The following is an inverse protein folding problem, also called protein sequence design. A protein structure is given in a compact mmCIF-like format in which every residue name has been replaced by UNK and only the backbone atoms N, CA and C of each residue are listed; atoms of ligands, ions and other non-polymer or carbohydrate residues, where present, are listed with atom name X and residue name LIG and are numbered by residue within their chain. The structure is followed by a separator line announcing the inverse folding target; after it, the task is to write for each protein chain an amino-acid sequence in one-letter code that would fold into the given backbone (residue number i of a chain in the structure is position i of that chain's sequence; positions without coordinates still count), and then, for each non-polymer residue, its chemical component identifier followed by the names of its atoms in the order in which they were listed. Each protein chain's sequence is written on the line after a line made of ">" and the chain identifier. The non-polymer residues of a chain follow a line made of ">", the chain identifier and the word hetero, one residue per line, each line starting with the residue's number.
data_IF_234914118930
#
_entry.id   IF_234914118930
#
_cell.length_a   1.000
_cell.length_b   1.000
_cell.length_c   1.000
_cell.angle_alpha   90.00
_cell.angle_beta   90.00
_cell.angle_gamma   90.00
#
_symmetry.space_group_name_H-M   'P 1'
#
loop_
_entity.id
_entity.type
_entity.pdbx_description
1 polymer ?
#
# COMPACT_ATOMS: atom_id res chain seq x y z
N UNK A 1 25.35 51.58 -32.77
CA UNK A 1 25.93 51.38 -32.85
C UNK A 1 25.03 49.86 -32.52
N UNK A 2 24.57 48.92 -32.59
CA UNK A 2 25.16 47.77 -33.17
C UNK A 2 25.35 46.82 -32.12
N UNK A 3 23.74 45.62 -32.11
CA UNK A 3 23.44 45.00 -32.59
C UNK A 3 22.40 43.81 -31.84
N UNK A 4 21.43 43.57 -31.86
CA UNK A 4 20.56 42.47 -32.20
C UNK A 4 20.62 41.75 -30.86
N UNK A 5 18.81 41.78 -30.37
CA UNK A 5 18.11 40.62 -30.92
C UNK A 5 18.65 39.01 -30.70
N UNK A 6 17.95 38.45 -29.92
CA UNK A 6 16.93 37.36 -30.36
C UNK A 6 16.43 36.28 -29.05
N UNK A 7 15.50 36.30 -29.10
CA UNK A 7 14.34 35.66 -28.66
C UNK A 7 14.63 33.99 -29.02
N UNK A 8 14.82 33.19 -28.32
CA UNK A 8 14.98 31.68 -28.35
C UNK A 8 13.50 30.64 -27.89
N UNK A 9 12.54 30.62 -28.70
CA UNK A 9 11.14 29.71 -28.76
C UNK A 9 11.57 28.33 -29.03
N UNK A 10 10.86 27.73 -27.95
CA UNK A 10 11.84 25.68 -28.24
C UNK A 10 10.15 25.37 -28.71
N UNK A 11 9.96 24.85 -29.48
CA UNK A 11 8.63 24.34 -30.15
C UNK A 11 9.67 22.41 -29.98
N UNK A 12 9.27 21.61 -29.14
CA UNK A 12 9.25 20.45 -29.52
C UNK A 12 7.84 19.69 -30.30
N UNK A 13 8.08 18.98 -31.49
CA UNK A 13 7.75 18.77 -32.39
C UNK A 13 8.00 17.09 -32.06
N UNK A 14 6.87 16.45 -31.81
CA UNK A 14 7.88 14.63 -31.52
C UNK A 14 7.04 14.07 -32.46
N UNK A 15 8.03 13.65 -34.16
CA UNK A 15 7.76 12.92 -34.93
C UNK A 15 8.06 11.75 -34.74
N UNK A 16 6.65 10.94 -34.75
CA UNK A 16 6.59 9.55 -34.62
C UNK A 16 6.63 8.71 -36.11
N UNK A 17 7.82 8.34 -36.22
CA UNK A 17 8.20 7.72 -37.41
C UNK A 17 7.51 6.51 -37.35
N UNK A 18 6.33 5.88 -38.29
CA UNK A 18 5.93 4.90 -37.84
C UNK A 18 6.79 4.09 -39.77
N UNK A 19 7.82 2.92 -39.53
CA UNK A 19 8.01 2.55 -40.46
C UNK A 19 7.30 1.64 -40.75
N UNK A 20 6.37 1.65 -41.91
CA UNK A 20 5.68 0.60 -42.67
C UNK A 20 6.57 -0.86 -43.04
N UNK A 21 6.06 -1.84 -42.75
CA UNK A 21 6.12 -3.10 -42.97
C UNK A 21 5.47 -3.51 -44.08
N UNK A 22 6.27 -3.21 -45.35
CA UNK A 22 5.49 -3.62 -46.81
C UNK A 22 5.29 -5.52 -46.65
N UNK A 23 4.11 -5.63 -46.28
CA UNK A 23 3.97 -7.39 -46.82
C UNK A 23 3.19 -6.81 -48.23
N UNK A 24 3.93 -7.56 -49.24
CA UNK A 24 3.47 -7.56 -50.95
C UNK A 24 3.45 -9.41 -50.85
N UNK A 25 1.97 -9.49 -51.52
CA UNK A 25 2.09 -10.81 -52.10
C UNK A 25 0.32 -11.77 -52.57
N UNK A 26 -0.03 -10.95 -53.85
CA UNK A 26 -0.89 -11.69 -54.24
C UNK A 26 -1.91 -12.61 -53.96
N UNK A 27 -3.03 -11.50 -54.48
CA UNK A 27 -4.29 -11.72 -53.83
C UNK A 27 -4.95 -12.49 -55.17
N UNK A 28 -5.22 -14.17 -55.03
CA UNK A 28 -5.77 -14.61 -56.27
C UNK A 28 -7.08 -14.42 -56.24
N UNK A 29 -7.93 -13.85 -57.55
CA UNK A 29 -9.24 -13.62 -57.19
C UNK A 29 -9.81 -14.82 -57.49
N UNK A 30 -10.75 -14.86 -56.66
CA UNK A 30 -12.12 -15.05 -56.54
C UNK A 30 -13.17 -14.31 -56.78
N UNK A 31 -13.62 -14.43 -58.77
CA UNK A 31 -15.14 -13.62 -59.07
C UNK A 31 -16.57 -14.49 -58.29
N UNK A 32 -16.91 -13.76 -57.20
CA UNK A 32 -18.25 -14.79 -56.59
C UNK A 32 -19.09 -13.41 -57.35
N UNK A 33 -19.78 -13.73 -58.39
CA UNK A 33 -21.20 -13.33 -59.42
C UNK A 33 -22.16 -13.33 -58.38
N UNK A 34 -22.68 -12.10 -57.67
CA UNK A 34 -23.83 -11.48 -56.69
C UNK A 34 -24.05 -10.44 -57.10
N UNK A 35 -25.48 -10.12 -57.68
CA UNK A 35 -25.85 -9.18 -58.07
C UNK A 35 -26.96 -9.31 -57.58
N UNK A 36 -27.08 -8.39 -56.12
CA UNK A 36 -28.22 -8.44 -55.69
C UNK A 36 -27.77 -7.92 -53.71
N UNK A 37 -26.50 -8.44 -52.97
CA UNK A 37 -26.37 -8.21 -51.87
C UNK A 37 -25.69 -6.74 -51.26
N UNK A 38 -25.50 -5.72 -52.38
CA UNK A 38 -24.79 -4.57 -52.07
C UNK A 38 -25.27 -3.62 -50.56
N UNK A 39 -26.58 -4.14 -50.22
CA UNK A 39 -26.90 -3.36 -49.07
C UNK A 39 -26.88 -4.56 -47.61
N UNK A 40 -26.53 -5.78 -48.19
CA UNK A 40 -26.79 -6.50 -46.55
C UNK A 40 -25.14 -6.37 -45.86
N UNK A 41 -23.73 -6.57 -46.78
CA UNK A 41 -22.49 -6.46 -46.45
C UNK A 41 -22.29 -4.86 -45.57
N UNK A 42 -22.93 -3.88 -45.46
CA UNK A 42 -22.95 -2.41 -44.92
C UNK A 42 -23.22 -3.14 -43.21
N UNK A 43 -24.72 -3.73 -43.35
CA UNK A 43 -25.48 -3.87 -41.82
C UNK A 43 -24.43 -4.77 -41.55
N UNK A 44 -24.37 -6.39 -41.77
CA UNK A 44 -23.21 -6.81 -41.19
C UNK A 44 -22.46 -6.36 -40.69
N UNK A 45 -21.54 -5.61 -41.32
CA UNK A 45 -20.14 -5.44 -40.46
C UNK A 45 -20.68 -4.07 -39.82
N UNK A 46 -21.70 -3.33 -39.68
CA UNK A 46 -22.02 -2.50 -38.07
C UNK A 46 -22.84 -3.37 -37.17
N UNK A 47 -23.33 -4.84 -37.67
CA UNK A 47 -23.72 -5.57 -36.41
C UNK A 47 -22.42 -5.84 -36.02
N UNK A 48 -21.40 -6.67 -37.11
CA UNK A 48 -20.00 -6.72 -36.19
C UNK A 48 -19.81 -5.86 -35.09
N UNK A 49 -19.42 -4.43 -35.66
CA UNK A 49 -18.68 -3.90 -34.99
C UNK A 49 -19.85 -3.12 -33.75
N UNK A 50 -20.96 -3.63 -34.22
CA UNK A 50 -21.81 -2.68 -32.19
C UNK A 50 -21.43 -3.89 -31.57
N UNK A 51 -21.66 -5.31 -31.92
CA UNK A 51 -21.60 -6.38 -30.85
C UNK A 51 -19.86 -6.25 -30.42
N UNK A 52 -19.29 -6.20 -30.92
CA UNK A 52 -17.77 -5.55 -30.62
C UNK A 52 -17.89 -4.52 -29.50
N UNK A 53 -18.68 -3.67 -29.84
CA UNK A 53 -18.71 -2.34 -29.09
C UNK A 53 -18.80 -2.61 -27.33
N UNK A 54 -20.43 -3.85 -27.48
CA UNK A 54 -20.97 -4.46 -26.24
C UNK A 54 -20.30 -5.16 -25.48
N UNK A 55 -19.22 -6.01 -26.78
CA UNK A 55 -18.48 -6.76 -25.78
C UNK A 55 -16.86 -6.55 -25.01
N UNK A 56 -17.18 -4.95 -25.59
CA UNK A 56 -15.66 -4.58 -24.73
C UNK A 56 -15.87 -3.83 -23.28
N UNK A 57 -17.50 -2.94 -23.58
CA UNK A 57 -17.90 -2.05 -22.36
C UNK A 57 -18.26 -3.85 -21.18
N UNK A 58 -18.32 -4.76 -21.50
CA UNK A 58 -18.12 -5.97 -20.46
C UNK A 58 -17.05 -5.88 -19.65
N UNK A 59 -15.80 -5.67 -19.85
CA UNK A 59 -14.59 -5.87 -19.54
C UNK A 59 -14.17 -4.77 -19.28
N UNK A 60 -14.59 -3.08 -18.93
CA UNK A 60 -14.00 -2.21 -18.26
C UNK A 60 -14.04 -2.17 -16.58
N UNK A 61 -15.21 -2.80 -16.06
CA UNK A 61 -15.05 -3.06 -14.79
C UNK A 61 -14.48 -3.36 -14.10
N UNK A 62 -13.95 -4.44 -14.40
CA UNK A 62 -12.78 -5.59 -14.12
C UNK A 62 -11.22 -5.01 -14.05
N UNK A 63 -11.31 -4.30 -15.26
CA UNK A 63 -9.69 -3.78 -15.43
C UNK A 63 -9.66 -2.63 -14.15
N UNK A 64 -10.70 -2.01 -13.75
CA UNK A 64 -10.21 -0.54 -12.72
C UNK A 64 -10.55 -1.42 -11.53
N UNK A 65 -10.88 -2.31 -10.83
CA UNK A 65 -10.44 -2.95 -9.65
C UNK A 65 -9.22 -3.88 -9.96
N UNK A 66 -9.12 -4.39 -10.68
CA UNK A 66 -7.13 -5.08 -10.78
C UNK A 66 -6.01 -3.49 -10.89
N UNK A 67 -6.90 -2.33 -11.93
CA UNK A 67 -5.69 -1.14 -11.14
C UNK A 67 -5.76 -0.67 -9.99
N UNK A 68 -6.91 -0.73 -9.76
CA UNK A 68 -6.84 -0.41 -8.07
C UNK A 68 -6.60 -0.87 -6.82
N UNK A 69 -6.49 -2.25 -6.67
CA UNK A 69 -5.72 -3.20 -6.23
C UNK A 69 -4.20 -3.09 -6.45
N UNK A 70 -4.54 -2.84 -7.57
CA UNK A 70 -2.67 -2.53 -7.68
C UNK A 70 -2.03 -1.52 -7.29
N UNK A 71 -2.90 -0.11 -7.32
CA UNK A 71 -2.19 0.58 -6.82
C UNK A 71 -2.51 0.88 -4.92
N UNK A 72 -3.35 -0.20 -4.80
CA UNK A 72 -3.61 -0.40 -3.58
C UNK A 72 -2.29 -1.24 -2.55
N UNK A 73 -1.72 -2.37 -3.45
CA UNK A 73 -0.62 -3.09 -3.10
C UNK A 73 0.30 -2.15 -2.85
N UNK A 74 0.50 -0.97 -4.03
CA UNK A 74 1.83 -0.57 -4.54
C UNK A 74 1.83 0.35 -3.09
N UNK A 75 0.80 1.19 -2.86
CA UNK A 75 0.13 1.99 -1.27
C UNK A 75 0.77 1.76 0.03
N UNK A 76 0.48 0.14 -0.01
CA UNK A 76 0.94 -0.39 1.32
C UNK A 76 2.24 -0.52 1.36
N UNK A 77 3.09 -1.54 0.13
CA UNK A 77 4.31 -1.33 -0.05
C UNK A 77 5.11 -0.16 0.09
N UNK A 78 4.64 1.37 -0.30
CA UNK A 78 5.46 2.61 0.02
C UNK A 78 5.24 2.80 1.09
N UNK A 79 3.82 2.78 1.51
CA UNK A 79 3.62 2.62 3.22
C UNK A 79 4.92 2.22 3.87
N UNK A 80 5.09 1.37 4.07
CA UNK A 80 5.35 -0.13 4.69
C UNK A 80 7.29 1.01 4.76
N UNK A 81 7.75 1.18 3.56
CA UNK A 81 9.40 1.76 3.15
C UNK A 81 9.09 3.11 3.91
N UNK A 82 8.36 3.66 4.03
CA UNK A 82 8.59 5.17 4.97
C UNK A 82 8.26 4.59 6.26
N UNK A 83 7.34 3.55 6.64
CA UNK A 83 7.28 3.26 8.28
C UNK A 83 8.86 2.65 8.55
N UNK A 84 9.58 1.80 7.67
CA UNK A 84 10.76 1.31 7.99
C UNK A 84 11.90 2.71 7.76
N UNK A 85 11.54 3.77 7.32
CA UNK A 85 12.30 4.62 7.23
C UNK A 85 12.35 5.80 8.56
N UNK A 86 11.30 5.97 8.69
CA UNK A 86 10.74 6.48 10.41
C UNK A 86 11.42 5.64 11.11
N UNK A 87 11.12 4.37 11.11
CA UNK A 87 12.31 3.66 11.82
C UNK A 87 13.79 3.79 12.15
N UNK A 88 14.41 3.64 10.79
CA UNK A 88 15.66 3.62 11.17
C UNK A 88 15.78 5.42 11.82
N UNK A 89 15.58 6.47 10.83
CA UNK A 89 15.54 7.55 12.06
C UNK A 89 15.69 7.76 13.48
N UNK A 90 14.25 7.08 13.56
CA UNK A 90 14.24 7.08 15.08
C UNK A 90 15.37 6.53 16.11
N UNK A 91 15.70 5.17 15.47
CA UNK A 91 17.10 4.37 16.22
C UNK A 91 18.30 5.00 16.20
N UNK A 92 18.18 5.62 15.12
CA UNK A 92 19.81 6.40 14.97
C UNK A 92 19.80 7.79 15.47
N UNK A 93 18.61 8.32 16.13
CA UNK A 93 18.79 9.52 17.69
C UNK A 93 18.11 8.75 18.67
N UNK A 94 18.49 7.52 18.99
CA UNK A 94 17.76 6.74 19.75
C UNK A 94 16.35 6.90 20.63
N UNK A 95 15.75 7.66 19.66
CA UNK A 95 14.19 8.10 19.89
C UNK A 95 14.02 9.51 20.53
N UNK A 96 15.26 10.22 20.80
CA UNK A 96 15.42 11.89 20.77
C UNK A 96 14.42 12.67 19.98
N UNK A 97 14.60 12.41 18.43
CA UNK A 97 13.73 12.98 17.66
C UNK A 97 13.26 12.29 16.59
N UNK A 98 11.80 12.99 16.74
CA UNK A 98 10.71 12.52 15.37
C UNK A 98 11.21 13.41 13.96
N UNK A 99 10.85 12.67 12.48
CA UNK A 99 11.06 13.56 11.89
C UNK A 99 9.84 14.76 11.70
N UNK A 100 10.38 15.66 11.12
CA UNK A 100 9.51 16.83 11.50
C UNK A 100 8.61 17.05 9.74
N UNK A 101 9.35 16.73 8.61
CA UNK A 101 9.24 15.95 7.13
C UNK A 101 9.34 14.62 6.47
N UNK A 102 8.41 14.95 5.48
CA UNK A 102 8.54 13.63 4.42
C UNK A 102 10.37 13.67 4.05
N UNK A 103 10.68 15.24 3.80
CA UNK A 103 11.73 15.66 3.06
C UNK A 103 13.32 15.18 4.23
N UNK A 104 12.98 15.26 5.54
CA UNK A 104 14.39 14.71 6.31
C UNK A 104 14.60 12.95 6.09
N UNK A 105 13.80 12.30 5.80
CA UNK A 105 13.23 10.74 5.67
C UNK A 105 14.42 10.51 3.67
N UNK A 106 14.02 11.93 3.07
CA UNK A 106 14.48 11.44 1.69
C UNK A 106 16.17 11.99 1.39
N UNK A 107 16.05 12.66 2.60
CA UNK A 107 17.75 13.76 2.48
C UNK A 107 18.32 12.56 3.44
N UNK A 108 18.37 11.78 3.92
CA UNK A 108 18.91 10.51 4.70
C UNK A 108 19.60 10.85 6.31
N UNK A 109 19.86 9.63 6.26
CA UNK A 109 20.84 9.70 7.75
C UNK A 109 22.24 10.10 7.31
N UNK A 110 23.42 10.81 8.17
CA UNK A 110 24.50 10.87 8.34
C UNK A 110 25.07 9.97 8.75
N UNK A 111 25.76 9.75 7.99
CA UNK A 111 26.97 8.22 8.38
C UNK A 111 28.78 8.85 7.88
N UNK A 112 29.02 9.60 9.05
CA UNK A 112 30.36 10.49 8.86
C UNK A 112 30.18 11.27 7.50
N UNK A 113 31.11 11.53 6.74
CA UNK A 113 31.33 12.65 5.59
C UNK A 113 30.04 12.49 4.62
N UNK A 114 29.08 11.32 4.02
CA UNK A 114 28.17 11.24 3.45
C UNK A 114 27.05 10.84 4.70
N UNK A 115 26.17 11.38 3.53
CA UNK A 115 24.86 11.07 3.85
C UNK A 115 24.00 9.67 2.98
N UNK A 116 23.03 8.56 3.94
CA UNK A 116 23.10 7.44 3.68
C UNK A 116 21.36 7.69 3.39
N UNK A 117 20.57 7.17 2.23
CA UNK A 117 19.59 7.36 1.74
C UNK A 117 18.45 6.45 2.69
N UNK A 118 17.89 6.53 3.35
CA UNK A 118 16.98 5.59 3.95
C UNK A 118 15.34 5.30 3.15
N UNK A 119 15.02 6.49 2.49
CA UNK A 119 13.62 6.24 1.83
C UNK A 119 14.07 6.41 0.47
N UNK A 120 13.29 5.40 -0.20
CA UNK A 120 13.22 5.79 -2.00
C UNK A 120 11.98 6.87 -2.72
N UNK A 121 12.90 7.80 -3.59
CA UNK A 121 11.69 8.79 -3.75
C UNK A 121 10.38 8.14 -4.14
N UNK A 122 10.09 7.50 -4.68
CA UNK A 122 9.06 6.73 -5.31
C UNK A 122 8.47 6.70 -3.51
N UNK A 123 8.55 6.17 -2.74
CA UNK A 123 7.68 5.54 -1.58
C UNK A 123 7.49 7.30 -0.65
N UNK A 124 7.73 8.13 -0.75
CA UNK A 124 7.49 9.57 -0.73
C UNK A 124 6.07 9.83 -1.32
N UNK A 125 6.01 9.22 -2.17
CA UNK A 125 4.53 9.32 -3.18
C UNK A 125 3.16 8.77 -2.92
N UNK A 126 2.10 9.12 -2.39
CA UNK A 126 0.94 8.44 -2.14
C UNK A 126 0.07 8.09 -3.64
N UNK A 127 0.52 6.59 -4.30
CA UNK A 127 -0.21 6.43 -5.32
C UNK A 127 -1.59 6.33 -5.52
N UNK A 128 -2.77 6.56 -4.10
CA UNK A 128 -3.76 6.77 -3.94
C UNK A 128 -4.38 7.81 -3.91
N UNK A 129 -3.67 9.26 -3.49
CA UNK A 129 -3.86 10.12 -3.57
C UNK A 129 -3.98 11.10 -4.47
N UNK A 130 -4.95 11.61 -5.12
CA UNK A 130 -4.49 12.76 -6.49
C UNK A 130 -3.69 13.50 -6.40
N UNK A 131 -3.04 14.45 -5.19
CA UNK A 131 -1.72 15.10 -4.58
C UNK A 131 -0.65 14.55 -4.51
N UNK A 132 -0.95 13.21 -4.48
CA UNK A 132 0.48 12.05 -4.57
C UNK A 132 1.18 12.67 -3.10
N UNK A 133 0.36 13.59 -1.81
CA UNK A 133 1.05 13.51 -0.54
C UNK A 133 0.58 12.79 0.30
N UNK A 134 1.77 12.13 1.26
CA UNK A 134 0.86 11.47 2.32
C UNK A 134 0.54 12.46 3.82
N UNK A 135 -0.77 12.08 4.20
CA UNK A 135 -1.04 12.85 5.58
C UNK A 135 -0.29 12.10 6.63
N UNK A 136 0.18 12.93 7.74
CA UNK A 136 1.89 12.98 8.50
C UNK A 136 0.52 12.74 9.98
N UNK A 137 0.93 11.55 10.60
CA UNK A 137 -0.05 11.18 11.27
C UNK A 137 1.38 11.57 12.98
N UNK A 138 0.76 12.25 13.85
CA UNK A 138 1.45 12.80 15.34
C UNK A 138 1.38 11.41 15.96
N UNK A 139 2.08 11.57 17.10
CA UNK A 139 2.17 10.38 17.83
C UNK A 139 1.12 10.51 18.81
N UNK A 140 0.33 12.09 18.97
CA UNK A 140 -0.85 11.63 20.29
C UNK A 140 -2.30 12.08 19.36
N UNK A 141 -1.81 12.15 17.85
CA UNK A 141 -3.13 12.48 17.33
C UNK A 141 -4.17 11.08 17.54
N UNK A 142 -5.58 11.82 17.29
CA UNK A 142 -6.41 10.75 17.78
C UNK A 142 -6.49 10.14 16.64
N UNK A 143 -6.35 10.46 15.51
CA UNK A 143 -6.01 9.32 14.09
C UNK A 143 -5.32 7.80 14.53
N UNK A 144 -4.54 8.32 15.44
CA UNK A 144 -3.25 7.26 15.76
C UNK A 144 -3.45 6.48 17.09
N UNK A 145 -4.26 7.09 18.14
CA UNK A 145 -5.06 6.58 19.29
C UNK A 145 -5.82 5.44 18.45
N UNK A 146 -7.34 5.85 17.67
CA UNK A 146 -8.00 5.05 16.92
C UNK A 146 -7.53 3.65 16.21
N UNK A 147 -6.51 4.21 15.45
CA UNK A 147 -5.61 2.71 14.68
C UNK A 147 -4.70 2.14 15.24
N UNK A 148 -4.38 2.51 16.83
CA UNK A 148 -4.15 1.68 17.75
C UNK A 148 -5.12 0.72 18.35
N UNK A 149 -6.38 0.94 18.55
CA UNK A 149 -7.38 0.52 19.05
C UNK A 149 -7.96 -0.57 17.88
N UNK A 150 -8.06 -0.47 17.24
CA UNK A 150 -8.21 -1.04 15.85
C UNK A 150 -7.37 -2.23 15.56
N UNK A 151 -5.74 -2.43 15.61
CA UNK A 151 -4.99 -3.10 15.44
C UNK A 151 -5.09 -3.96 16.50
N UNK A 152 -5.56 -3.48 18.23
CA UNK A 152 -5.81 -4.38 19.41
C UNK A 152 -7.23 -5.40 18.82
N UNK A 153 -8.09 -4.87 18.31
CA UNK A 153 -9.47 -5.05 17.68
C UNK A 153 -9.25 -6.40 17.04
N UNK A 154 -8.36 -6.11 16.20
CA UNK A 154 -8.38 -7.01 14.96
C UNK A 154 -6.95 -7.98 15.73
N UNK A 155 -6.05 -8.17 16.49
CA UNK A 155 -5.57 -8.67 16.83
C UNK A 155 -6.00 -9.53 18.26
N UNK A 156 -7.35 -9.65 18.51
CA UNK A 156 -7.78 -10.66 19.61
C UNK A 156 -7.70 -9.83 20.96
N UNK A 157 -7.22 -8.32 20.79
CA UNK A 157 -7.48 -8.08 22.55
C UNK A 157 -5.83 -7.31 22.67
N UNK A 158 -4.69 -8.21 22.00
CA UNK A 158 -3.75 -7.62 22.23
C UNK A 158 -2.96 -6.96 21.09
N UNK A 159 -1.95 -5.76 21.83
CA UNK A 159 -1.07 -4.86 20.49
C UNK A 159 -0.18 -5.45 20.50
N UNK A 160 0.40 -5.77 19.34
CA UNK A 160 1.55 -6.11 18.75
C UNK A 160 2.97 -5.30 19.50
N UNK A 161 4.02 -6.20 19.97
CA UNK A 161 5.36 -5.32 20.38
C UNK A 161 5.68 -4.40 19.90
N UNK A 162 6.38 -3.45 20.43
CA UNK A 162 7.56 -2.00 19.22
C UNK A 162 8.24 -3.01 18.89
N UNK A 163 9.02 -2.68 17.74
CA UNK A 163 10.35 -3.05 17.23
C UNK A 163 11.63 -3.31 17.97
N UNK A 164 11.63 -2.09 18.94
CA UNK A 164 13.02 -2.27 19.88
C UNK A 164 12.31 -1.40 20.89
N UNK A 165 13.16 -1.12 22.54
CA UNK A 165 12.82 -0.61 23.59
C UNK A 165 12.80 1.01 23.61
N UNK A 166 13.41 1.67 22.50
CA UNK A 166 13.08 2.80 21.98
C UNK A 166 11.81 3.73 21.72
N UNK A 167 11.16 2.75 21.12
CA UNK A 167 9.87 2.96 20.43
C UNK A 167 8.53 2.76 21.96
N UNK A 168 9.28 2.40 22.89
CA UNK A 168 8.07 2.66 24.14
C UNK A 168 7.59 3.86 24.73
N UNK A 169 8.57 4.79 24.78
CA UNK A 169 7.82 6.22 25.10
C UNK A 169 7.12 6.59 24.26
N UNK A 170 6.82 5.91 22.76
CA UNK A 170 5.89 6.47 21.93
C UNK A 170 4.88 5.49 22.06
N UNK A 171 4.46 3.93 22.38
CA UNK A 171 3.59 3.44 22.58
C UNK A 171 3.09 3.47 23.94
N UNK A 172 3.56 3.72 25.07
CA UNK A 172 3.23 3.32 26.41
C UNK A 172 2.19 4.49 26.80
N UNK A 173 2.21 5.61 26.37
CA UNK A 173 1.01 6.78 26.71
C UNK A 173 -0.05 6.22 25.75
N UNK A 174 -0.02 5.48 24.80
CA UNK A 174 -1.29 4.90 24.02
C UNK A 174 -2.11 4.45 24.22
N UNK A 175 -1.45 3.24 24.59
CA UNK A 175 -2.04 1.80 25.70
C UNK A 175 -2.70 2.64 26.86
N UNK A 176 -2.52 2.94 27.53
CA UNK A 176 -2.95 3.97 28.70
C UNK A 176 -4.59 4.38 28.20
N UNK A 177 -4.35 5.41 27.17
CA UNK A 177 -5.57 6.20 26.44
C UNK A 177 -6.52 4.65 25.80
N UNK A 178 -5.76 4.18 25.03
CA UNK A 178 -6.90 3.30 24.11
C UNK A 178 -7.54 2.29 25.37
N UNK A 179 -7.04 1.44 26.43
CA UNK A 179 -7.65 0.93 27.54
C UNK A 179 -9.03 1.73 28.31
N UNK A 180 -8.39 3.15 28.22
CA UNK A 180 -9.30 4.09 28.72
C UNK A 180 -10.92 4.37 27.53
N UNK A 181 -10.67 4.58 26.58
CA UNK A 181 -11.61 4.65 25.67
C UNK A 181 -12.64 3.70 25.07
N UNK A 182 -13.99 4.37 25.57
CA UNK A 182 -15.11 3.43 24.80
C UNK A 182 -15.06 2.49 23.73
N UNK A 183 -15.77 2.15 23.27
CA UNK A 183 -15.50 1.71 21.71
C UNK A 183 -16.87 3.04 20.97
N UNK A 184 -17.81 3.29 21.48
CA UNK A 184 -18.79 4.46 21.44
C UNK A 184 -17.83 5.48 21.17
N UNK A 185 -17.31 5.90 21.98
CA UNK A 185 -16.70 7.69 21.91
C UNK A 185 -16.08 7.45 20.24
N UNK A 186 -15.07 6.18 20.52
CA UNK A 186 -14.51 6.27 18.74
C UNK A 186 -14.96 6.62 17.58
N UNK A 187 -15.97 5.94 17.72
CA UNK A 187 -17.16 6.03 16.11
C UNK A 187 -17.25 7.58 16.19
N UNK A 188 -17.56 8.30 17.10
CA UNK A 188 -17.63 9.98 17.40
C UNK A 188 -16.16 10.20 16.78
N UNK A 189 -15.40 10.15 17.26
CA UNK A 189 -14.16 11.10 17.05
C UNK A 189 -13.44 10.52 15.34
N UNK A 190 -14.09 9.17 15.03
CA UNK A 190 -13.95 8.85 13.51
C UNK A 190 -14.70 9.61 13.08
N UNK A 191 -16.05 10.16 12.90
CA UNK A 191 -16.73 11.54 12.40
C UNK A 191 -15.99 12.84 12.62
N UNK A 192 -15.19 12.89 13.54
CA UNK A 192 -14.17 14.71 13.35
C UNK A 192 -13.26 14.69 12.89
N UNK A 193 -13.15 13.37 12.32
CA UNK A 193 -11.48 12.55 12.29
C UNK A 193 -10.79 13.42 10.83
N UNK A 194 -10.59 15.29 10.94
CA UNK A 194 -10.03 15.88 10.00
C UNK A 194 -9.39 17.07 10.62
N UNK A 195 -8.49 16.75 11.02
CA UNK A 195 -7.59 18.02 11.40
C UNK A 195 -6.19 17.50 11.62
N UNK A 196 -5.39 16.45 10.62
CA UNK A 196 -4.10 16.18 10.64
C UNK A 196 -3.04 16.69 9.45
N UNK A 197 -2.63 17.51 9.43
CA UNK A 197 -1.76 18.62 9.30
C UNK A 197 -0.43 18.17 7.82
N UNK A 198 -1.01 18.60 6.73
CA UNK A 198 0.42 17.80 5.87
C UNK A 198 1.76 18.21 6.03
N UNK A 199 1.86 19.32 7.11
CA UNK A 199 3.44 20.25 7.06
C UNK A 199 3.58 20.16 8.30
N UNK A 200 5.28 20.27 8.44
CA UNK A 200 6.03 19.96 9.19
C UNK A 200 5.92 20.10 10.82
N UNK A 201 5.13 18.80 11.45
CA UNK A 201 5.08 18.38 12.52
C UNK A 201 5.59 17.07 12.81
N UNK A 202 6.36 17.11 13.98
CA UNK A 202 7.16 15.62 14.81
C UNK A 202 6.19 14.74 13.97
N UNK A 203 6.26 13.71 13.19
CA UNK A 203 5.34 12.47 13.30
C UNK A 203 6.09 11.07 13.52
N UNK A 204 4.79 10.12 14.03
CA UNK A 204 5.68 8.55 13.78
C UNK A 204 5.09 7.67 13.10
N UNK A 205 4.14 8.00 11.74
CA UNK A 205 3.31 7.45 11.02
C UNK A 205 2.92 8.31 9.80
N UNK A 206 2.35 7.78 8.74
CA UNK A 206 2.04 8.17 7.66
C UNK A 206 0.48 7.33 7.45
N UNK A 207 -0.63 8.44 6.58
CA UNK A 207 -1.74 7.69 5.93
C UNK A 207 -2.10 8.50 4.39
N UNK A 208 -2.72 7.64 3.84
CA UNK A 208 -3.48 7.86 2.54
C UNK A 208 -3.94 9.38 2.97
N UNK A 209 -4.19 10.16 2.27
CA UNK A 209 -5.21 11.47 1.82
C UNK A 209 -6.40 10.94 1.53
N UNK A 210 -6.23 9.77 0.62
CA UNK A 210 -7.84 9.12 -0.27
C UNK A 210 -8.69 9.29 1.00
N UNK A 211 -10.26 9.05 0.66
CA UNK A 211 -10.95 8.52 1.37
C UNK A 211 -11.99 7.65 0.72
N UNK A 212 -11.71 7.22 -0.36
CA UNK A 212 -12.01 5.82 -0.86
C UNK A 212 -11.91 4.43 -0.01
N UNK A 213 -13.15 3.73 -0.59
CA UNK A 213 -12.91 2.89 -0.10
C UNK A 213 -12.12 1.40 -0.55
N UNK A 214 -11.57 0.52 0.17
CA UNK A 214 -10.66 -0.79 -0.58
C UNK A 214 -11.01 -1.45 -0.42
N UNK A 215 -10.54 -2.59 -1.71
CA UNK A 215 -10.80 -3.35 -1.68
C UNK A 215 -9.82 -4.65 -0.88
N UNK A 216 -8.85 -4.38 -0.80
CA UNK A 216 -7.90 -4.69 0.56
C UNK A 216 -7.96 -4.47 2.07
N UNK A 217 -8.12 -5.35 3.04
CA UNK A 217 -8.29 -4.56 4.18
C UNK A 217 -6.76 -4.37 4.77
N UNK A 218 -6.53 -3.46 5.37
CA UNK A 218 -5.64 -3.63 6.60
C UNK A 218 -5.57 -3.11 7.89
N UNK A 219 -5.31 -4.63 8.35
CA UNK A 219 -5.65 -4.57 9.80
C UNK A 219 -7.15 -4.64 9.78
N UNK A 220 -7.99 -5.07 9.25
CA UNK A 220 -9.27 -4.97 9.17
C UNK A 220 -9.84 -3.67 8.70
N UNK A 221 -9.15 -2.55 8.35
CA UNK A 221 -9.36 -1.20 7.62
C UNK A 221 -9.91 -1.34 6.07
N UNK A 222 -10.91 -1.16 5.66
CA UNK A 222 -11.35 -1.02 4.58
C UNK A 222 -11.36 0.50 4.21
N UNK A 223 -10.98 1.75 4.95
CA UNK A 223 -10.76 2.89 4.03
C UNK A 223 -8.95 2.89 4.20
N UNK A 224 -8.70 3.77 2.76
CA UNK A 224 -7.99 4.34 2.54
C UNK A 224 -6.78 5.65 3.94
N UNK A 225 -7.88 6.56 4.23
CA UNK A 225 -7.97 7.42 5.02
C UNK A 225 -7.01 6.69 6.39
N UNK A 226 -8.04 5.61 6.67
CA UNK A 226 -7.37 5.09 8.21
C UNK A 226 -6.30 3.95 7.86
N UNK A 227 -5.88 3.94 6.67
CA UNK A 227 -4.68 2.65 6.80
C UNK A 227 -3.32 3.85 7.26
N UNK A 228 -2.88 3.19 8.43
CA UNK A 228 -1.67 3.97 9.24
C UNK A 228 -0.61 3.20 8.94
N UNK A 229 0.84 3.53 8.29
CA UNK A 229 1.76 2.75 8.38
C UNK A 229 2.82 3.66 9.48
N UNK A 230 2.94 2.89 10.34
CA UNK A 230 3.79 3.29 11.69
C UNK A 230 5.08 2.29 11.94
N UNK A 231 5.87 2.52 12.31
CA UNK A 231 6.89 1.38 12.98
C UNK A 231 6.53 0.74 14.48
N UNK A 232 5.35 1.44 14.91
CA UNK A 232 4.84 0.85 16.05
C UNK A 232 3.94 -0.14 15.77
N UNK A 233 3.52 -1.07 16.45
CA UNK A 233 2.65 -2.51 16.10
C UNK A 233 2.84 -3.41 15.64
N UNK A 234 4.00 -3.72 14.98
CA UNK A 234 4.31 -4.61 14.16
C UNK A 234 5.14 -5.87 14.82
N UNK A 235 5.38 -5.87 16.60
CA UNK A 235 5.99 -7.38 16.73
C UNK A 235 7.45 -7.13 16.33
N UNK A 236 7.89 -8.03 17.25
CA UNK A 236 9.28 -8.12 17.54
C UNK A 236 9.65 -9.14 16.29
N UNK A 237 9.64 -9.13 14.51
CA UNK A 237 10.46 -9.70 13.85
C UNK A 237 9.82 -9.44 12.80
N UNK A 238 9.11 -8.52 12.16
CA UNK A 238 8.60 -8.52 10.73
C UNK A 238 9.15 -7.28 10.34
N UNK A 239 10.18 -7.41 9.63
CA UNK A 239 10.90 -6.51 8.24
C UNK A 239 9.79 -6.68 7.35
N UNK A 240 8.77 -7.76 6.50
CA UNK A 240 8.58 -8.43 5.48
C UNK A 240 7.41 -8.76 5.64
N UNK A 241 5.88 -7.87 5.84
CA UNK A 241 4.39 -8.23 5.28
C UNK A 241 4.70 -8.14 3.96
N UNK A 242 4.32 -9.57 3.55
CA UNK A 242 4.11 -10.11 2.57
C UNK A 242 2.36 -10.23 2.59
N UNK A 243 1.88 -9.31 1.80
CA UNK A 243 0.49 -9.53 1.54
C UNK A 243 0.54 -10.44 1.51
N UNK A 244 0.15 -11.40 2.52
CA UNK A 244 -0.64 -13.02 2.48
C UNK A 244 -2.47 -12.68 2.99
N UNK A 245 -3.20 -13.05 2.12
CA UNK A 245 -4.82 -13.51 1.95
C UNK A 245 -4.82 -13.32 3.24
N UNK A 246 -5.78 -13.06 4.04
CA UNK A 246 -6.56 -13.62 5.26
C UNK A 246 -6.85 -14.91 5.04
N UNK A 247 -5.90 -16.34 5.71
CA UNK A 247 -6.56 -17.34 5.94
C UNK A 247 -7.54 -17.18 7.22
N UNK A 248 -8.78 -17.27 7.35
CA UNK A 248 -9.20 -17.66 8.58
C UNK A 248 -8.81 -19.24 9.24
N UNK A 249 -8.25 -18.72 10.71
CA UNK A 249 -7.64 -19.74 11.75
C UNK A 249 -8.35 -20.73 11.18
N UNK A 250 -7.61 -21.35 10.69
CA UNK A 250 -7.66 -23.39 11.33
C UNK A 250 -7.29 -23.93 12.62
N UNK A 251 -8.12 -24.16 13.34
CA UNK A 251 -7.79 -24.61 14.84
C UNK A 251 -6.77 -25.63 14.78
N UNK A 252 -5.82 -25.42 15.41
CA UNK A 252 -4.53 -26.51 15.68
C UNK A 252 -5.00 -27.21 16.33
N UNK A 253 -5.03 -28.78 16.38
CA UNK A 253 -5.31 -29.99 17.59
C UNK A 253 -4.69 -29.80 18.65
N UNK A 254 -5.42 -30.44 19.61
CA UNK A 254 -5.06 -30.86 21.09
C UNK A 254 -3.55 -31.78 20.87
N UNK A 255 -2.39 -31.75 21.54
CA UNK A 255 -1.22 -32.23 21.39
C UNK A 255 -1.75 -33.51 22.60
N UNK A 256 -1.44 -34.95 21.16
CA UNK A 256 -1.70 -35.89 21.77
C UNK A 256 -0.11 -36.53 21.99
N UNK A 257 0.45 -36.09 23.16
CA UNK A 257 1.61 -36.60 23.75
C UNK A 257 0.89 -37.91 24.92
N UNK A 258 0.99 -38.89 24.33
CA UNK A 258 0.53 -39.84 25.17
C UNK A 258 0.88 -41.35 24.58
N UNK A 259 1.90 -41.25 25.41
CA UNK A 259 2.46 -43.40 25.18
C UNK A 259 3.69 -43.58 23.90
N UNK A 260 4.50 -43.26 24.19
CA UNK A 260 5.53 -44.55 23.90
C UNK A 260 6.61 -44.88 25.56
N UNK A 261 6.08 -45.12 26.58
CA UNK A 261 6.74 -45.46 27.61
C UNK A 261 7.25 -46.82 27.43
N UNK A 262 8.49 -47.20 26.50
CA UNK A 262 8.94 -48.00 26.53
C UNK A 262 9.39 -49.15 27.82
N UNK A 263 8.56 -50.18 27.56
CA UNK A 263 8.68 -51.36 28.55
C UNK A 263 10.57 -51.56 29.01
N UNK A 264 10.86 -51.46 30.13
CA UNK A 264 11.92 -51.86 30.53
C UNK A 264 11.73 -52.89 32.13
N UNK A 265 11.85 -53.91 32.05
CA UNK A 265 11.47 -55.02 33.48
C UNK A 265 12.95 -55.03 33.78
N UNK A 266 12.92 -55.04 35.04
CA UNK A 266 14.19 -55.32 35.88
C UNK A 266 14.50 -56.53 36.09
N UNK A 267 15.73 -57.03 35.42
CA UNK A 267 16.13 -58.25 35.30
C UNK A 267 16.74 -58.23 37.00
N UNK A 268 16.16 -59.05 37.76
CA UNK A 268 16.59 -59.43 39.28
C UNK A 268 18.18 -59.94 39.31
N UNK A 269 18.47 -59.59 40.24
CA UNK A 269 19.89 -60.36 41.02
C UNK A 269 19.51 -60.46 42.26
N UNK A 270 19.86 -61.84 42.37
CA UNK A 270 19.73 -62.45 44.14
C UNK A 270 20.28 -63.35 44.58
N UNK A 271 20.62 -63.99 45.36
CA UNK A 271 21.17 -62.87 46.46
C UNK A 271 22.82 -63.27 46.48
#
# INVERSE_FOLDING_TARGET
>A
MIMMMTTATIKKVVSCQWSVVSWRKANKGQRTKDKGQKGMSLIAVMAVMTLFAIALLAVAPAVQLSVQREKELEAIRRGEEVAGAIRQYIEFYRGTKLPDSMDDLLEGLPQGTKKRQILRPSAAVDPLSEDGKWRLIKPTGQAFINFGKRVQTYNNGILPSSPSAIFDRFALPLVNIINSQSDSEIKEADEEEIEDSTDNTPFIGIASQSRNTSIIAYYGIENHSKWIFTPLFRGAGTSVINPRVGTPNRGERPNQNSQEQRNTLPRNTRP
#
